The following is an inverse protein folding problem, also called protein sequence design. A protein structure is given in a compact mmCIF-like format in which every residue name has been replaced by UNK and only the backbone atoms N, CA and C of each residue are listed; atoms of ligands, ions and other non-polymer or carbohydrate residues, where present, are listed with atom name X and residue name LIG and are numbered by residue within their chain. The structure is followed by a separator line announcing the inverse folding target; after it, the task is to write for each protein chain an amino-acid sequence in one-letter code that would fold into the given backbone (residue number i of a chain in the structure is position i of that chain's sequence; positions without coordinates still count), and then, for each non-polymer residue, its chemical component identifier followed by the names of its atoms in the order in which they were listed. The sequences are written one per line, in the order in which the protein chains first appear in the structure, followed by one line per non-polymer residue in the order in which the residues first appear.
data_IF_247652337369
#
_entry.id   IF_247652337369
#
_cell.length_a   1.000
_cell.length_b   1.000
_cell.length_c   1.000
_cell.angle_alpha   90.00
_cell.angle_beta   90.00
_cell.angle_gamma   90.00
#
_symmetry.space_group_name_H-M   'P 1'
#
loop_
_entity.id
_entity.type
_entity.pdbx_description
1 polymer ?
2 non-polymer ?
3 water ?
#
# COMPACT_ATOMS: atom_id res chain seq x y z
N UNK A 21 -5.36 -15.73 25.74
CA UNK A 21 -6.10 -15.92 24.44
C UNK A 21 -5.10 -16.19 23.28
N UNK A 22 -5.17 -17.40 22.73
CA UNK A 22 -4.19 -17.87 21.76
C UNK A 22 -4.89 -18.52 20.57
N UNK A 23 -4.14 -18.94 19.56
CA UNK A 23 -4.74 -19.58 18.40
C UNK A 23 -3.78 -20.56 17.77
N UNK A 24 -4.33 -21.53 17.06
CA UNK A 24 -3.52 -22.51 16.38
C UNK A 24 -3.67 -22.32 14.89
N UNK A 25 -2.59 -22.51 14.19
CA UNK A 25 -2.62 -22.38 12.77
C UNK A 25 -1.72 -23.49 12.30
N UNK A 26 -2.28 -24.44 11.56
CA UNK A 26 -1.50 -25.57 11.06
C UNK A 26 -0.71 -26.22 12.20
N UNK A 27 -1.38 -26.40 13.33
CA UNK A 27 -0.75 -27.00 14.50
C UNK A 27 0.03 -26.08 15.42
N UNK A 28 0.77 -25.12 14.89
CA UNK A 28 1.56 -24.24 15.72
C UNK A 28 0.69 -23.30 16.52
N UNK A 29 1.09 -23.02 17.76
CA UNK A 29 0.25 -22.19 18.61
C UNK A 29 0.87 -20.82 18.74
N UNK A 30 0.02 -19.81 18.86
CA UNK A 30 0.45 -18.43 18.91
C UNK A 30 -0.43 -17.70 19.86
N UNK A 31 0.16 -16.87 20.69
CA UNK A 31 -0.63 -16.13 21.65
C UNK A 31 -0.70 -14.68 21.22
N UNK A 32 -1.91 -14.18 21.21
CA UNK A 32 -2.18 -12.82 20.80
C UNK A 32 -1.57 -11.84 21.77
N UNK A 33 -0.71 -10.94 21.29
CA UNK A 33 -0.30 -9.76 22.07
C UNK A 33 -1.32 -8.68 21.98
N UNK A 34 -1.73 -8.32 20.78
CA UNK A 34 -2.76 -7.32 20.63
C UNK A 34 -3.18 -7.21 19.19
N UNK A 35 -4.19 -6.40 18.96
CA UNK A 35 -4.78 -6.24 17.69
C UNK A 35 -4.27 -4.99 17.04
N UNK A 36 -4.07 -5.04 15.73
CA UNK A 36 -3.45 -3.93 15.04
C UNK A 36 -4.18 -3.50 13.80
N UNK A 37 -5.18 -4.26 13.38
CA UNK A 37 -5.97 -3.80 12.26
C UNK A 37 -7.31 -4.47 12.19
N UNK A 38 -8.19 -3.92 11.38
CA UNK A 38 -9.44 -4.61 11.08
C UNK A 38 -10.08 -4.08 9.81
N UNK A 39 -11.25 -4.63 9.50
CA UNK A 39 -12.02 -4.18 8.36
C UNK A 39 -12.90 -5.31 7.95
N UNK A 40 -14.12 -4.98 7.54
CA UNK A 40 -15.12 -5.98 7.24
C UNK A 40 -15.16 -7.02 8.33
N UNK A 41 -15.06 -8.29 7.93
CA UNK A 41 -15.05 -9.39 8.88
C UNK A 41 -13.63 -9.96 9.08
N UNK A 42 -12.65 -9.07 9.25
CA UNK A 42 -11.29 -9.51 9.53
C UNK A 42 -10.55 -8.64 10.52
N UNK A 43 -9.56 -9.26 11.15
CA UNK A 43 -8.71 -8.66 12.16
C UNK A 43 -7.27 -9.04 11.90
N UNK A 44 -6.37 -8.11 12.22
CA UNK A 44 -4.97 -8.46 12.27
C UNK A 44 -4.52 -8.31 13.70
N UNK A 45 -3.75 -9.31 14.14
CA UNK A 45 -3.16 -9.42 15.45
C UNK A 45 -1.65 -9.58 15.40
N UNK A 46 -1.02 -8.93 16.35
CA UNK A 46 0.39 -9.10 16.64
C UNK A 46 0.42 -10.26 17.63
N UNK A 47 1.16 -11.30 17.34
CA UNK A 47 1.14 -12.51 18.15
C UNK A 47 2.55 -13.00 18.33
N UNK A 48 2.71 -14.02 19.17
CA UNK A 48 4.03 -14.60 19.41
C UNK A 48 3.95 -16.09 19.28
N UNK A 49 4.96 -16.71 18.71
CA UNK A 49 4.94 -18.17 18.71
C UNK A 49 5.50 -18.67 20.04
N UNK A 50 5.81 -19.96 20.11
CA UNK A 50 6.30 -20.58 21.34
C UNK A 50 7.69 -20.10 21.73
N UNK A 51 8.47 -19.62 20.76
CA UNK A 51 9.81 -19.10 21.04
C UNK A 51 9.79 -17.60 21.22
N UNK A 52 8.59 -17.09 21.47
CA UNK A 52 8.34 -15.67 21.59
C UNK A 52 8.88 -14.87 20.41
N UNK A 53 8.89 -15.49 19.22
CA UNK A 53 9.13 -14.73 18.00
C UNK A 53 7.82 -14.13 17.60
N UNK A 54 7.90 -12.89 17.13
CA UNK A 54 6.72 -12.13 16.75
C UNK A 54 6.28 -12.25 15.25
N UNK A 55 4.98 -12.34 15.04
CA UNK A 55 4.35 -12.43 13.74
C UNK A 55 3.09 -11.57 13.76
N UNK A 56 2.49 -11.37 12.59
CA UNK A 56 1.19 -10.76 12.45
C UNK A 56 0.33 -11.86 11.89
N UNK A 57 -0.79 -12.12 12.52
CA UNK A 57 -1.75 -13.08 12.00
C UNK A 57 -2.97 -12.32 11.57
N UNK A 58 -3.37 -12.52 10.31
CA UNK A 58 -4.64 -12.02 9.84
C UNK A 58 -5.68 -13.11 9.92
N UNK A 59 -6.84 -12.75 10.43
CA UNK A 59 -7.96 -13.62 10.70
C UNK A 59 -9.10 -13.14 9.85
N UNK A 60 -9.67 -13.99 9.02
CA UNK A 60 -10.86 -13.64 8.26
C UNK A 60 -11.96 -14.59 8.66
N UNK A 61 -13.07 -14.00 9.04
CA UNK A 61 -14.25 -14.76 9.41
C UNK A 61 -15.11 -14.95 8.18
N UNK A 62 -15.36 -16.20 7.81
CA UNK A 62 -15.98 -16.44 6.51
C UNK A 62 -17.48 -16.61 6.63
N UNK A 63 -18.01 -16.50 7.85
CA UNK A 63 -19.44 -16.66 8.13
C UNK A 63 -20.37 -16.10 7.05
N UNK A 64 -20.12 -14.87 6.64
CA UNK A 64 -21.05 -14.17 5.75
C UNK A 64 -20.42 -13.75 4.41
N UNK A 65 -19.31 -14.38 4.03
CA UNK A 65 -18.70 -14.06 2.77
C UNK A 65 -19.49 -14.66 1.60
N UNK A 66 -19.86 -13.79 0.67
CA UNK A 66 -20.40 -14.18 -0.62
C UNK A 66 -19.32 -14.87 -1.47
N UNK A 67 -19.74 -15.70 -2.41
CA UNK A 67 -18.79 -16.43 -3.24
C UNK A 67 -17.76 -15.54 -4.00
N UNK A 68 -18.17 -14.31 -4.30
CA UNK A 68 -17.26 -13.36 -4.91
C UNK A 68 -16.23 -12.90 -3.90
N UNK A 69 -16.72 -12.43 -2.74
CA UNK A 69 -15.85 -12.09 -1.61
C UNK A 69 -14.89 -13.26 -1.29
N UNK A 70 -15.41 -14.47 -1.24
CA UNK A 70 -14.54 -15.59 -0.91
C UNK A 70 -13.45 -15.68 -1.95
N UNK A 71 -13.83 -15.54 -3.22
CA UNK A 71 -12.90 -15.84 -4.25
C UNK A 71 -11.85 -14.79 -4.32
N UNK A 72 -12.17 -13.57 -3.90
CA UNK A 72 -11.20 -12.48 -3.83
C UNK A 72 -10.09 -12.69 -2.75
N UNK A 73 -10.45 -13.33 -1.65
CA UNK A 73 -9.50 -13.80 -0.63
C UNK A 73 -8.62 -14.94 -1.07
N UNK A 74 -9.19 -15.89 -1.80
CA UNK A 74 -8.43 -17.03 -2.31
C UNK A 74 -7.38 -16.58 -3.26
N UNK A 75 -7.83 -15.75 -4.21
CA UNK A 75 -6.98 -15.12 -5.19
C UNK A 75 -5.90 -14.25 -4.57
N UNK A 76 -6.28 -13.35 -3.65
CA UNK A 76 -5.26 -12.53 -3.02
C UNK A 76 -4.18 -13.47 -2.38
N UNK A 77 -4.64 -14.50 -1.72
CA UNK A 77 -3.69 -15.47 -1.09
C UNK A 77 -2.78 -16.21 -2.06
N UNK A 78 -3.38 -16.68 -3.15
CA UNK A 78 -2.61 -17.35 -4.21
C UNK A 78 -1.44 -16.49 -4.68
N UNK A 79 -1.74 -15.27 -5.15
CA UNK A 79 -0.74 -14.32 -5.57
C UNK A 79 0.27 -13.87 -4.50
N UNK A 80 -0.20 -13.68 -3.26
CA UNK A 80 0.76 -13.23 -2.26
C UNK A 80 1.78 -14.36 -2.08
N UNK A 81 1.22 -15.54 -1.90
CA UNK A 81 2.02 -16.74 -1.77
C UNK A 81 3.03 -16.94 -2.90
N UNK A 82 2.54 -16.91 -4.13
CA UNK A 82 3.39 -16.85 -5.31
C UNK A 82 4.41 -15.71 -5.31
N UNK A 83 3.99 -14.45 -5.09
CA UNK A 83 4.95 -13.37 -5.38
C UNK A 83 6.08 -13.15 -4.36
N UNK A 84 5.98 -13.86 -3.28
CA UNK A 84 7.04 -13.80 -2.31
C UNK A 84 8.40 -14.12 -2.82
N UNK A 85 8.53 -15.09 -3.71
CA UNK A 85 9.84 -15.38 -4.28
C UNK A 85 10.32 -14.27 -5.15
N UNK A 86 9.41 -13.48 -5.71
CA UNK A 86 9.84 -12.55 -6.76
C UNK A 86 10.41 -11.24 -6.19
N UNK A 87 10.03 -10.83 -4.96
CA UNK A 87 10.61 -9.63 -4.35
C UNK A 87 10.65 -9.76 -2.85
N UNK A 88 11.73 -9.27 -2.26
CA UNK A 88 11.81 -9.10 -0.81
C UNK A 88 11.09 -7.80 -0.33
N UNK A 89 10.46 -7.06 -1.24
CA UNK A 89 9.73 -5.85 -0.87
C UNK A 89 8.26 -6.11 -0.77
N UNK A 90 7.94 -7.39 -0.71
CA UNK A 90 6.63 -7.85 -0.54
C UNK A 90 6.62 -8.56 0.78
N UNK A 91 5.63 -8.27 1.58
CA UNK A 91 5.43 -9.01 2.83
C UNK A 91 5.67 -10.53 2.74
N UNK A 92 6.27 -11.07 3.79
CA UNK A 92 6.42 -12.50 3.97
C UNK A 92 5.10 -13.13 4.44
N UNK A 93 4.75 -14.24 3.82
CA UNK A 93 3.62 -14.99 4.25
C UNK A 93 4.13 -16.33 4.64
N UNK A 94 4.12 -16.67 5.91
CA UNK A 94 4.73 -17.93 6.37
C UNK A 94 3.86 -19.14 6.21
N UNK A 95 2.59 -18.99 6.49
CA UNK A 95 1.70 -20.10 6.42
C UNK A 95 0.32 -19.56 6.39
N UNK A 96 -0.67 -20.41 6.11
CA UNK A 96 -2.04 -20.01 6.23
C UNK A 96 -2.87 -21.22 6.34
N UNK A 97 -4.02 -21.05 6.96
CA UNK A 97 -5.00 -22.09 7.09
C UNK A 97 -6.33 -21.59 6.57
N UNK A 98 -6.98 -22.38 5.75
CA UNK A 98 -8.23 -21.93 5.21
C UNK A 98 -9.22 -23.04 5.38
N UNK A 99 -10.33 -22.72 6.08
CA UNK A 99 -11.50 -23.59 6.17
C UNK A 99 -12.71 -22.84 5.63
N UNK A 100 -13.90 -23.42 5.76
CA UNK A 100 -15.12 -22.75 5.29
C UNK A 100 -15.56 -21.73 6.30
N UNK A 101 -15.02 -21.81 7.51
CA UNK A 101 -15.35 -20.85 8.56
C UNK A 101 -14.36 -19.71 8.61
N UNK A 102 -13.09 -19.99 8.31
CA UNK A 102 -12.11 -18.94 8.52
C UNK A 102 -10.86 -19.07 7.72
N UNK A 103 -10.11 -17.97 7.76
CA UNK A 103 -8.78 -17.96 7.23
C UNK A 103 -7.87 -17.44 8.30
N UNK A 104 -6.71 -18.08 8.42
CA UNK A 104 -5.59 -17.48 9.11
C UNK A 104 -4.44 -17.29 8.18
N UNK A 105 -3.87 -16.09 8.14
CA UNK A 105 -2.61 -15.89 7.47
C UNK A 105 -1.51 -15.50 8.46
N UNK A 106 -0.43 -16.27 8.49
CA UNK A 106 0.72 -15.96 9.36
C UNK A 106 1.76 -15.22 8.55
N UNK A 107 1.98 -13.98 8.92
CA UNK A 107 2.87 -13.10 8.18
C UNK A 107 3.97 -12.56 9.05
N UNK A 108 4.89 -11.89 8.40
CA UNK A 108 5.86 -11.06 9.06
C UNK A 108 5.20 -9.82 9.66
N UNK A 109 5.68 -9.43 10.85
CA UNK A 109 5.02 -8.37 11.62
C UNK A 109 5.52 -6.95 11.33
N UNK A 110 6.81 -6.83 11.15
CA UNK A 110 7.45 -5.55 10.99
C UNK A 110 7.27 -4.68 12.19
N UNK A 111 7.51 -3.39 12.00
CA UNK A 111 7.64 -2.46 13.08
C UNK A 111 6.39 -1.63 13.10
N UNK A 112 6.06 -0.97 12.00
CA UNK A 112 4.73 -0.36 11.85
C UNK A 112 4.37 -0.01 10.42
N UNK A 113 3.09 0.26 10.20
CA UNK A 113 2.67 0.69 8.86
C UNK A 113 3.16 2.09 8.61
N UNK A 114 3.16 2.44 7.34
CA UNK A 114 3.75 3.66 6.89
C UNK A 114 2.83 4.82 7.19
N UNK A 115 1.52 4.59 7.30
CA UNK A 115 0.60 5.72 7.59
C UNK A 115 0.76 6.25 9.00
N UNK A 116 0.86 5.32 9.95
CA UNK A 116 1.16 5.62 11.33
C UNK A 116 2.49 6.31 11.48
N UNK A 117 3.50 5.80 10.79
CA UNK A 117 4.83 6.36 10.90
C UNK A 117 4.89 7.79 10.43
N UNK A 118 4.10 8.10 9.41
CA UNK A 118 4.12 9.42 8.83
C UNK A 118 3.47 10.42 9.77
N UNK A 119 2.30 10.07 10.28
CA UNK A 119 1.59 10.95 11.20
C UNK A 119 2.39 11.27 12.49
N UNK A 120 3.13 10.30 13.01
CA UNK A 120 4.01 10.54 14.15
C UNK A 120 5.38 11.07 13.71
N UNK A 121 5.40 11.95 12.71
CA UNK A 121 6.65 12.38 12.08
C UNK A 121 6.50 13.75 11.45
N UNK A 122 7.45 14.63 11.76
CA UNK A 122 7.37 16.02 11.34
C UNK A 122 7.92 16.13 9.92
N UNK A 123 9.17 15.73 9.76
CA UNK A 123 9.84 15.72 8.48
C UNK A 123 10.69 14.47 8.35
N UNK A 124 11.18 14.22 7.14
CA UNK A 124 11.84 12.96 6.80
C UNK A 124 13.20 13.21 6.18
N UNK A 125 14.23 12.62 6.77
CA UNK A 125 15.57 12.58 6.20
C UNK A 125 15.45 12.18 4.71
N UNK A 126 15.82 13.09 3.78
CA UNK A 126 15.57 12.86 2.34
C UNK A 126 16.21 11.58 1.79
N UNK A 127 17.31 11.12 2.39
CA UNK A 127 17.92 9.86 2.00
C UNK A 127 16.97 8.71 2.34
N UNK A 128 16.34 8.76 3.50
CA UNK A 128 15.39 7.76 3.92
C UNK A 128 14.12 7.85 3.05
N UNK A 129 13.70 9.05 2.66
CA UNK A 129 12.55 9.18 1.77
C UNK A 129 12.80 8.55 0.37
N UNK A 130 14.00 8.72 -0.16
CA UNK A 130 14.36 8.16 -1.46
C UNK A 130 14.56 6.63 -1.33
N UNK A 131 15.06 6.20 -0.20
CA UNK A 131 15.12 4.77 0.06
C UNK A 131 13.71 4.13 0.07
N UNK A 132 12.76 4.78 0.74
CA UNK A 132 11.41 4.27 0.88
C UNK A 132 10.73 4.22 -0.53
N UNK A 133 10.97 5.22 -1.33
CA UNK A 133 10.42 5.34 -2.68
C UNK A 133 10.95 4.22 -3.57
N UNK A 134 12.24 3.97 -3.49
CA UNK A 134 12.80 2.84 -4.25
C UNK A 134 12.09 1.56 -3.91
N UNK A 135 11.91 1.28 -2.62
CA UNK A 135 11.18 0.09 -2.22
C UNK A 135 9.76 0.06 -2.68
N UNK A 136 9.06 1.17 -2.60
CA UNK A 136 7.70 1.14 -3.04
C UNK A 136 7.67 0.80 -4.56
N UNK A 137 8.52 1.45 -5.34
CA UNK A 137 8.61 1.21 -6.80
C UNK A 137 8.82 -0.24 -7.14
N UNK A 138 9.77 -0.85 -6.43
CA UNK A 138 10.15 -2.22 -6.63
C UNK A 138 9.01 -3.13 -6.34
N UNK A 139 8.25 -2.87 -5.26
CA UNK A 139 7.20 -3.82 -4.93
C UNK A 139 6.06 -3.78 -5.90
N UNK A 140 5.73 -2.57 -6.34
CA UNK A 140 4.59 -2.40 -7.27
C UNK A 140 4.98 -2.82 -8.71
N UNK A 141 6.22 -2.56 -9.09
CA UNK A 141 6.73 -3.03 -10.36
C UNK A 141 6.61 -4.56 -10.42
N UNK A 142 6.84 -5.21 -9.29
CA UNK A 142 6.62 -6.67 -9.19
C UNK A 142 5.18 -7.10 -9.37
N UNK A 143 4.22 -6.41 -8.72
CA UNK A 143 2.93 -6.98 -8.78
C UNK A 143 2.47 -6.68 -10.30
N UNK A 144 3.00 -5.68 -10.91
CA UNK A 144 2.55 -5.27 -12.32
C UNK A 144 3.08 -6.31 -13.31
N UNK A 145 4.28 -6.80 -13.07
CA UNK A 145 4.83 -7.86 -13.93
C UNK A 145 3.98 -9.10 -13.96
N UNK A 146 3.13 -9.32 -12.95
CA UNK A 146 2.24 -10.44 -12.97
C UNK A 146 0.84 -10.07 -13.38
N UNK A 147 0.65 -8.86 -13.88
CA UNK A 147 -0.66 -8.43 -14.29
C UNK A 147 -1.55 -7.89 -13.19
N UNK A 148 -1.00 -7.61 -12.03
CA UNK A 148 -1.85 -7.09 -10.94
C UNK A 148 -1.73 -5.58 -10.86
N UNK A 149 -2.84 -4.85 -10.90
CA UNK A 149 -2.87 -3.39 -10.62
C UNK A 149 -3.62 -3.19 -9.27
N UNK A 150 -2.96 -2.55 -8.33
CA UNK A 150 -3.46 -2.48 -7.00
C UNK A 150 -4.72 -1.67 -7.06
N UNK A 151 -4.58 -0.48 -7.66
CA UNK A 151 -5.60 0.56 -7.86
C UNK A 151 -6.17 1.24 -6.59
N UNK A 152 -5.61 0.98 -5.43
CA UNK A 152 -6.05 1.64 -4.19
C UNK A 152 -4.89 1.88 -3.21
N UNK A 153 -3.74 2.32 -3.72
CA UNK A 153 -2.57 2.43 -2.85
C UNK A 153 -2.61 3.62 -1.90
N UNK A 154 -2.18 3.41 -0.66
CA UNK A 154 -2.22 4.38 0.42
C UNK A 154 -1.05 4.01 1.28
N UNK A 155 -0.68 4.86 2.21
CA UNK A 155 0.46 4.51 3.04
C UNK A 155 0.21 3.29 3.89
N UNK A 156 -1.03 3.06 4.26
CA UNK A 156 -1.47 1.89 5.01
C UNK A 156 -1.14 0.60 4.32
N UNK A 157 -0.87 0.63 2.99
CA UNK A 157 -0.60 -0.61 2.28
C UNK A 157 0.83 -0.99 2.42
N UNK A 158 1.64 -0.13 3.03
CA UNK A 158 3.05 -0.41 3.20
C UNK A 158 3.45 -0.57 4.65
N UNK A 159 4.40 -1.46 4.87
CA UNK A 159 4.87 -1.80 6.21
C UNK A 159 6.33 -1.44 6.29
N UNK A 160 6.74 -0.91 7.46
CA UNK A 160 8.15 -0.63 7.73
C UNK A 160 8.75 -1.81 8.53
N UNK A 161 9.77 -2.43 7.95
CA UNK A 161 10.42 -3.61 8.50
C UNK A 161 11.93 -3.37 8.36
N UNK A 162 12.64 -3.20 9.47
CA UNK A 162 14.13 -3.04 9.43
C UNK A 162 14.55 -1.89 8.52
N UNK A 163 13.83 -0.78 8.54
CA UNK A 163 14.15 0.30 7.62
C UNK A 163 13.77 0.11 6.14
N UNK A 164 13.10 -0.98 5.79
CA UNK A 164 12.61 -1.18 4.44
C UNK A 164 11.10 -1.11 4.44
N UNK A 165 10.54 -0.52 3.39
CA UNK A 165 9.13 -0.68 3.10
C UNK A 165 8.84 -1.98 2.40
N UNK A 166 7.77 -2.65 2.79
CA UNK A 166 7.28 -3.80 2.07
C UNK A 166 5.80 -3.62 1.80
N UNK A 167 5.36 -4.03 0.61
CA UNK A 167 3.94 -4.07 0.26
C UNK A 167 3.23 -5.17 1.01
N UNK A 168 2.12 -4.81 1.64
CA UNK A 168 1.36 -5.70 2.47
C UNK A 168 0.28 -6.41 1.69
N UNK A 169 -0.36 -5.74 0.75
CA UNK A 169 -1.46 -6.41 0.06
C UNK A 169 -1.60 -5.90 -1.38
N UNK A 170 -2.46 -6.55 -2.16
CA UNK A 170 -2.39 -6.45 -3.63
C UNK A 170 -3.63 -5.77 -4.23
N UNK A 171 -4.51 -5.28 -3.38
CA UNK A 171 -5.77 -4.66 -3.74
C UNK A 171 -6.84 -5.60 -4.16
N UNK A 172 -6.66 -6.90 -3.97
CA UNK A 172 -7.57 -7.85 -4.57
C UNK A 172 -8.69 -8.19 -3.63
N UNK A 173 -8.31 -8.51 -2.40
CA UNK A 173 -9.24 -8.64 -1.31
C UNK A 173 -9.50 -7.25 -0.77
N UNK A 174 -10.53 -7.14 0.06
CA UNK A 174 -11.02 -5.81 0.54
C UNK A 174 -9.99 -5.23 1.51
N UNK A 175 -10.05 -3.93 1.73
CA UNK A 175 -8.96 -3.25 2.42
C UNK A 175 -9.10 -3.25 3.96
N UNK A 176 -7.96 -3.17 4.62
CA UNK A 176 -7.83 -3.17 6.07
C UNK A 176 -7.45 -1.76 6.53
N UNK A 177 -7.86 -1.39 7.75
CA UNK A 177 -7.40 -0.14 8.39
C UNK A 177 -6.46 -0.56 9.52
N UNK A 178 -5.30 0.13 9.67
CA UNK A 178 -4.56 -0.10 10.93
C UNK A 178 -5.27 0.55 12.13
N UNK A 179 -5.05 0.02 13.34
CA UNK A 179 -5.64 0.58 14.58
C UNK A 179 -5.05 -0.13 15.82
N UNK A 189 -13.53 5.42 8.96
CA UNK A 189 -13.58 6.07 7.65
C UNK A 189 -12.27 5.83 6.87
N UNK A 190 -12.39 5.54 5.57
CA UNK A 190 -11.23 5.38 4.69
C UNK A 190 -10.74 6.73 4.17
N UNK A 192 -9.64 9.33 0.53
CA UNK A 192 -9.92 9.56 -0.90
C UNK A 192 -8.81 10.37 -1.62
N UNK A 193 -7.75 10.68 -0.89
CA UNK A 193 -6.72 11.60 -1.35
C UNK A 193 -5.86 11.02 -2.49
N UNK A 194 -5.52 9.75 -2.32
CA UNK A 194 -4.58 9.07 -3.18
C UNK A 194 -5.28 8.49 -4.37
N UNK A 195 -6.57 8.79 -4.50
CA UNK A 195 -7.34 8.18 -5.55
C UNK A 195 -6.98 8.84 -6.88
N UNK A 196 -6.73 8.02 -7.93
CA UNK A 196 -6.40 8.56 -9.24
C UNK A 196 -7.58 9.08 -10.03
N UNK A 197 -7.34 10.11 -10.86
CA UNK A 197 -8.32 10.72 -11.75
C UNK A 197 -9.19 9.77 -12.52
N UNK A 198 -8.58 8.79 -13.19
CA UNK A 198 -9.34 7.97 -14.14
C UNK A 198 -10.27 6.99 -13.45
N UNK A 199 -10.04 6.77 -12.16
CA UNK A 199 -10.95 5.96 -11.36
C UNK A 199 -12.30 6.71 -11.25
N UNK A 200 -12.24 8.02 -11.11
CA UNK A 200 -13.41 8.86 -10.89
C UNK A 200 -14.23 9.11 -12.16
N UNK A 201 -13.58 9.10 -13.32
CA UNK A 201 -14.23 9.33 -14.61
C UNK A 201 -14.75 8.04 -15.21
N UNK A 202 -14.25 6.93 -14.67
CA UNK A 202 -14.78 5.60 -14.91
C UNK A 202 -16.14 5.47 -14.22
N UNK A 203 -17.03 6.44 -14.45
CA UNK A 203 -18.30 6.49 -13.75
C UNK A 203 -19.33 7.13 -14.68
N UNK A 214 -12.55 -1.79 -17.90
CA UNK A 214 -12.09 -0.68 -18.71
C UNK A 214 -11.35 0.38 -17.88
N UNK A 215 -10.38 1.04 -18.52
CA UNK A 215 -9.91 2.36 -18.07
C UNK A 215 -8.83 2.40 -16.98
N UNK A 216 -8.76 1.39 -16.11
CA UNK A 216 -7.72 1.32 -15.05
C UNK A 216 -6.49 0.51 -15.49
N UNK A 217 -5.34 1.15 -15.44
CA UNK A 217 -4.12 0.53 -15.91
C UNK A 217 -3.05 0.70 -14.89
N UNK A 218 -1.88 0.16 -15.14
CA UNK A 218 -0.74 0.40 -14.27
C UNK A 218 -0.44 1.85 -13.96
N UNK A 219 -0.83 2.76 -14.83
CA UNK A 219 -0.56 4.18 -14.57
C UNK A 219 -1.34 4.67 -13.39
N UNK A 220 -2.50 4.05 -13.13
CA UNK A 220 -3.28 4.40 -11.95
C UNK A 220 -2.48 4.28 -10.67
N UNK A 221 -1.65 3.23 -10.54
CA UNK A 221 -0.74 3.08 -9.36
C UNK A 221 0.35 4.11 -9.22
N UNK A 222 0.88 4.57 -10.34
CA UNK A 222 1.82 5.66 -10.35
C UNK A 222 1.20 6.98 -9.74
N UNK A 223 -0.03 7.31 -10.11
CA UNK A 223 -0.72 8.51 -9.46
C UNK A 223 -0.61 8.42 -7.94
N UNK A 224 -1.00 7.25 -7.40
CA UNK A 224 -1.08 7.08 -5.96
C UNK A 224 0.25 7.02 -5.31
N UNK A 225 1.20 6.36 -5.97
CA UNK A 225 2.58 6.37 -5.44
C UNK A 225 3.07 7.79 -5.44
N UNK A 226 2.71 8.51 -6.50
CA UNK A 226 2.95 9.95 -6.60
C UNK A 226 2.40 10.71 -5.39
N UNK A 227 1.14 10.48 -5.02
CA UNK A 227 0.56 11.19 -3.87
C UNK A 227 1.25 10.80 -2.56
N UNK A 228 1.74 9.56 -2.46
CA UNK A 228 2.48 9.15 -1.23
C UNK A 228 3.84 9.84 -1.10
N UNK A 229 4.47 10.09 -2.24
CA UNK A 229 5.80 10.71 -2.24
C UNK A 229 5.63 12.21 -1.99
N UNK A 230 4.62 12.77 -2.63
CA UNK A 230 4.22 14.15 -2.46
C UNK A 230 4.11 14.45 -1.00
N UNK A 231 3.43 13.57 -0.32
CA UNK A 231 3.15 13.72 1.09
C UNK A 231 4.41 13.55 1.93
N UNK A 232 5.29 12.62 1.55
CA UNK A 232 6.61 12.46 2.23
C UNK A 232 7.55 13.65 2.00
N UNK A 233 7.20 14.52 1.06
CA UNK A 233 8.08 15.58 0.63
C UNK A 233 7.59 16.88 1.20
N UNK A 234 6.34 17.19 0.93
CA UNK A 234 5.72 18.43 1.34
C UNK A 234 4.82 18.24 2.57
N UNK A 235 5.15 17.30 3.45
CA UNK A 235 4.32 17.04 4.63
C UNK A 235 2.79 16.93 4.47
N UNK A 236 2.23 17.09 3.26
CA UNK A 236 0.78 16.93 3.04
C UNK A 236 0.45 16.22 1.73
N UNK A 237 -0.71 15.57 1.66
CA UNK A 237 -1.11 14.98 0.39
C UNK A 237 -1.53 16.14 -0.48
N UNK A 238 -1.63 15.94 -1.80
CA UNK A 238 -1.83 17.09 -2.67
C UNK A 238 -3.04 17.94 -2.35
N UNK A 239 -4.15 17.31 -1.95
CA UNK A 239 -5.44 18.00 -1.72
C UNK A 239 -5.91 17.85 -0.27
N UNK A 240 -4.97 17.68 0.64
CA UNK A 240 -5.28 17.41 2.03
C UNK A 240 -5.95 18.62 2.71
N UNK A 241 -5.58 19.83 2.28
CA UNK A 241 -6.17 21.05 2.85
C UNK A 241 -7.66 20.99 2.57
N UNK A 242 -8.04 20.72 1.33
CA UNK A 242 -9.44 20.83 0.97
C UNK A 242 -10.32 19.68 1.54
N UNK A 243 -10.79 19.89 2.78
CA UNK A 243 -11.45 18.86 3.60
C UNK A 243 -12.81 18.43 3.04
N UNK A 244 -13.56 19.36 2.43
CA UNK A 244 -14.80 18.99 1.73
C UNK A 244 -14.51 17.87 0.73
N UNK A 245 -15.40 16.88 0.67
CA UNK A 245 -15.17 15.65 -0.10
C UNK A 245 -15.55 15.73 -1.57
N UNK A 246 -16.77 16.20 -1.85
CA UNK A 246 -17.23 16.43 -3.23
C UNK A 246 -16.29 17.34 -3.96
N UNK A 247 -15.83 18.37 -3.24
CA UNK A 247 -14.98 19.36 -3.85
C UNK A 247 -13.61 18.72 -4.06
N UNK A 248 -13.18 17.86 -3.13
CA UNK A 248 -11.88 17.18 -3.23
C UNK A 248 -11.78 16.34 -4.48
N UNK A 249 -12.83 15.57 -4.78
CA UNK A 249 -12.91 14.78 -6.04
C UNK A 249 -12.96 15.68 -7.21
N UNK A 250 -13.51 16.87 -7.02
CA UNK A 250 -13.64 17.80 -8.12
C UNK A 250 -12.25 18.25 -8.53
N UNK A 251 -11.46 18.62 -7.53
CA UNK A 251 -10.11 19.14 -7.72
C UNK A 251 -9.14 18.11 -8.35
N UNK A 252 -9.38 16.84 -8.07
CA UNK A 252 -8.55 15.75 -8.54
C UNK A 252 -8.72 15.50 -10.02
N UNK A 253 -9.90 15.78 -10.53
CA UNK A 253 -10.17 15.54 -11.95
C UNK A 253 -9.98 16.79 -12.77
N UNK A 254 -9.97 17.94 -12.10
CA UNK A 254 -10.11 19.22 -12.78
C UNK A 254 -8.81 19.66 -13.43
N UNK A 255 -8.73 19.58 -14.78
CA UNK A 255 -7.47 19.84 -15.46
C UNK A 255 -6.88 21.19 -15.08
N UNK A 256 -7.75 22.15 -14.80
CA UNK A 256 -7.34 23.52 -14.58
C UNK A 256 -7.19 23.89 -13.11
N UNK A 257 -7.62 22.99 -12.23
CA UNK A 257 -7.04 22.99 -10.89
C UNK A 257 -5.60 22.56 -11.14
N UNK A 258 -4.66 23.10 -10.36
CA UNK A 258 -3.24 22.85 -10.58
C UNK A 258 -2.59 22.60 -9.26
N UNK A 259 -1.44 21.93 -9.26
CA UNK A 259 -0.93 21.43 -7.99
C UNK A 259 0.29 22.19 -7.55
N UNK A 260 0.30 22.51 -6.27
CA UNK A 260 1.36 23.25 -5.67
C UNK A 260 2.59 22.37 -5.60
N UNK A 261 3.68 22.81 -6.21
CA UNK A 261 4.96 22.15 -6.06
C UNK A 261 5.95 23.14 -5.44
N UNK A 262 5.77 23.47 -4.16
CA UNK A 262 6.77 24.27 -3.47
C UNK A 262 8.18 23.87 -3.87
N UNK A 263 8.98 24.87 -4.21
CA UNK A 263 10.31 24.61 -4.71
C UNK A 263 11.13 24.00 -3.60
N UNK A 264 11.99 23.05 -3.92
CA UNK A 264 12.81 22.39 -2.89
C UNK A 264 14.21 22.15 -3.40
N UNK A 265 15.14 21.81 -2.51
CA UNK A 265 16.48 21.51 -3.01
C UNK A 265 16.49 20.43 -4.10
N UNK A 266 15.97 19.23 -3.80
CA UNK A 266 15.96 18.12 -4.76
C UNK A 266 15.09 18.42 -5.97
N UNK A 267 15.67 18.93 -7.04
CA UNK A 267 14.92 19.23 -8.26
C UNK A 267 14.49 17.95 -8.97
N UNK A 268 15.27 16.88 -8.78
CA UNK A 268 14.90 15.56 -9.32
C UNK A 268 13.60 15.11 -8.66
N UNK A 269 13.58 15.16 -7.33
CA UNK A 269 12.41 14.81 -6.55
C UNK A 269 11.24 15.61 -7.03
N UNK A 270 11.45 16.91 -7.17
CA UNK A 270 10.49 17.84 -7.76
C UNK A 270 9.88 17.35 -9.05
N UNK A 271 10.73 16.81 -9.92
CA UNK A 271 10.34 16.33 -11.25
C UNK A 271 9.66 14.96 -11.23
N UNK A 272 10.00 14.12 -10.25
CA UNK A 272 9.29 12.86 -10.11
C UNK A 272 7.81 13.12 -9.79
N UNK A 273 7.57 13.99 -8.82
CA UNK A 273 6.22 14.36 -8.43
C UNK A 273 5.43 14.93 -9.60
N UNK A 274 6.03 15.81 -10.38
CA UNK A 274 5.27 16.38 -11.51
C UNK A 274 4.93 15.33 -12.53
N UNK A 275 5.83 14.38 -12.73
CA UNK A 275 5.58 13.34 -13.75
C UNK A 275 4.59 12.28 -13.29
N UNK A 276 4.60 11.93 -12.00
CA UNK A 276 3.63 10.97 -11.48
C UNK A 276 2.22 11.56 -11.51
N UNK A 277 2.11 12.85 -11.17
CA UNK A 277 0.79 13.48 -11.02
C UNK A 277 0.25 14.11 -12.31
N UNK A 278 0.49 13.53 -13.47
CA UNK A 278 -0.18 14.00 -14.67
C UNK A 278 -1.55 13.42 -14.65
N UNK A 279 -2.57 14.29 -14.64
CA UNK A 279 -3.97 13.86 -14.77
C UNK A 279 -4.22 12.97 -15.96
N UNK A 280 -3.48 13.12 -17.05
CA UNK A 280 -3.67 12.19 -18.19
C UNK A 280 -2.70 11.02 -18.08
N UNK A 281 -3.21 9.77 -18.11
CA UNK A 281 -2.39 8.61 -17.87
C UNK A 281 -1.46 8.24 -18.99
N UNK A 282 -1.86 8.46 -20.24
CA UNK A 282 -0.93 8.22 -21.35
C UNK A 282 0.26 9.15 -21.30
N UNK A 283 0.11 10.31 -20.66
CA UNK A 283 1.22 11.26 -20.44
C UNK A 283 1.99 10.99 -19.14
N UNK A 284 1.39 10.19 -18.28
CA UNK A 284 1.93 9.97 -16.95
C UNK A 284 3.14 9.04 -17.07
N UNK A 285 4.20 9.30 -16.31
CA UNK A 285 5.40 8.43 -16.34
C UNK A 285 5.04 6.97 -15.96
N UNK A 286 5.82 6.01 -16.43
CA UNK A 286 5.60 4.64 -16.09
C UNK A 286 6.54 4.23 -14.97
N UNK A 287 6.25 3.09 -14.38
CA UNK A 287 7.11 2.54 -13.33
C UNK A 287 8.48 2.16 -13.88
N UNK A 288 8.54 1.52 -15.05
CA UNK A 288 9.88 1.25 -15.59
C UNK A 288 10.72 2.48 -15.86
N UNK A 289 10.12 3.53 -16.41
CA UNK A 289 10.74 4.87 -16.48
C UNK A 289 11.11 5.42 -15.12
N UNK A 290 10.21 5.27 -14.15
CA UNK A 290 10.47 5.89 -12.84
C UNK A 290 11.69 5.25 -12.23
N UNK A 291 11.89 3.98 -12.54
CA UNK A 291 13.04 3.27 -12.02
C UNK A 291 14.36 3.70 -12.66
N UNK A 292 14.31 4.44 -13.79
CA UNK A 292 15.53 4.97 -14.39
C UNK A 292 15.62 6.49 -14.20
N UNK A 293 14.70 7.05 -13.45
CA UNK A 293 14.75 8.45 -13.21
C UNK A 293 16.01 8.77 -12.37
N UNK A 294 16.56 9.98 -12.58
CA UNK A 294 17.71 10.43 -11.83
C UNK A 294 17.46 10.47 -10.33
N UNK A 295 16.26 10.82 -9.92
CA UNK A 295 15.87 10.79 -8.52
C UNK A 295 16.24 9.47 -7.86
N UNK A 296 16.01 8.33 -8.51
CA UNK A 296 16.47 7.05 -7.91
C UNK A 296 17.81 6.55 -8.31
N UNK A 297 18.39 7.12 -9.35
CA UNK A 297 19.59 6.51 -9.91
C UNK A 297 20.82 7.30 -9.59
N UNK A 298 20.70 8.61 -9.40
CA UNK A 298 21.91 9.42 -9.33
C UNK A 298 22.37 9.78 -7.90
N UNK A 299 23.60 9.35 -7.57
CA UNK A 299 24.43 9.94 -6.48
C UNK A 299 23.81 9.81 -5.11
#
# INVERSE_FOLDING_TARGET
MHHHHHHSSGVDLGTENLYFQSMSVKGRIYSILKQIGSGGSSKVFQVLNEKKQIYAIKYVNLEEADNQTLDSYRNEIAYLNKLQQHSDKIIRLYDYEITDQYIYMVMECGNIDLNSWLKKKKSIDPWERKSYWKNMLEAVHTIHQHGIVHSDLKPANFLIVDGMLKLIDFGIANQMQPDTTSVVKDSQVGXVNYMPPEAIKDMSSSRENGKSKSKISPKSDVWSLGCILYYMTYGKTPFQQIINQISKLHAIIDPNHEIEFPDIPEKDLQDVLKCCLKRDPKQRISIPELLAHPYVQIQTHLVNQMAKGTTEE
#
